data_IF_499844010706
#
_entry.id   IF_499844010706
#
_cell.length_a   1.000
_cell.length_b   1.000
_cell.length_c   1.000
_cell.angle_alpha   90.00
_cell.angle_beta   90.00
_cell.angle_gamma   90.00
#
_symmetry.space_group_name_H-M   'P 1'
#
loop_
_entity.id
_entity.type
_entity.pdbx_description
1 polymer ?
#
# COMPACT_ATOMS: atom_id res chain seq x y z
N UNK A 1 -22.06 48.75 -23.97
CA UNK A 1 -20.53 49.45 -24.16
C UNK A 1 -19.87 49.18 -22.21
N UNK A 2 -20.64 50.30 -21.72
CA UNK A 2 -20.22 49.88 -19.99
C UNK A 2 -20.40 48.72 -19.25
N UNK A 3 -21.47 47.89 -19.35
CA UNK A 3 -22.06 46.74 -19.11
C UNK A 3 -20.69 45.60 -19.29
N UNK A 4 -20.17 45.45 -20.66
CA UNK A 4 -18.94 44.66 -20.95
C UNK A 4 -17.80 45.05 -19.98
N UNK A 5 -17.64 46.22 -19.72
CA UNK A 5 -16.85 47.02 -19.38
C UNK A 5 -16.39 46.67 -17.51
N UNK A 6 -17.58 46.31 -16.86
CA UNK A 6 -17.83 46.27 -15.50
C UNK A 6 -17.49 44.66 -15.68
N UNK A 7 -18.21 43.87 -16.58
CA UNK A 7 -18.20 42.37 -15.94
C UNK A 7 -16.28 42.30 -16.46
N UNK A 8 -15.74 42.78 -16.91
CA UNK A 8 -14.34 42.85 -17.19
C UNK A 8 -13.27 42.92 -16.63
N UNK A 9 -13.92 43.96 -15.24
CA UNK A 9 -13.45 44.54 -14.51
C UNK A 9 -13.43 43.98 -13.19
N UNK A 10 -14.83 43.09 -13.05
CA UNK A 10 -15.17 42.46 -11.85
C UNK A 10 -13.86 40.80 -12.23
N UNK A 11 -14.45 40.53 -13.36
CA UNK A 11 -13.32 39.16 -13.68
C UNK A 11 -11.99 39.19 -13.44
N UNK A 12 -11.18 40.31 -13.71
CA UNK A 12 -9.90 40.91 -13.21
C UNK A 12 -9.58 40.83 -11.75
N UNK A 13 -10.85 41.75 -11.10
CA UNK A 13 -10.60 41.41 -9.31
C UNK A 13 -10.14 39.98 -9.05
N UNK A 14 -11.61 39.41 -9.23
CA UNK A 14 -12.17 38.00 -8.99
C UNK A 14 -10.49 37.07 -9.29
N UNK A 15 -10.11 37.63 -10.48
CA UNK A 15 -8.68 36.88 -11.10
C UNK A 15 -7.98 37.08 -9.87
N UNK A 16 -7.57 38.17 -9.51
CA UNK A 16 -6.59 38.55 -8.88
C UNK A 16 -6.32 38.42 -7.08
N UNK A 17 -8.26 37.93 -6.94
CA UNK A 17 -7.89 37.54 -5.31
C UNK A 17 -8.09 36.15 -5.29
N UNK A 18 -8.10 35.32 -6.95
CA UNK A 18 -8.09 34.02 -6.53
C UNK A 18 -6.72 33.95 -6.54
N UNK A 19 -6.05 34.15 -7.17
CA UNK A 19 -4.35 34.06 -7.49
C UNK A 19 -3.51 34.28 -6.15
N UNK A 20 -4.11 35.44 -5.23
CA UNK A 20 -3.41 35.97 -3.79
C UNK A 20 -3.94 34.09 -3.29
N UNK A 21 -5.07 33.74 -3.18
CA UNK A 21 -5.37 32.33 -2.56
C UNK A 21 -4.77 30.97 -2.80
N UNK A 22 -4.57 31.01 -4.51
CA UNK A 22 -3.70 30.17 -4.23
C UNK A 22 -2.45 29.96 -3.88
N UNK A 23 -1.68 31.33 -4.13
CA UNK A 23 -0.05 31.26 -3.29
C UNK A 23 -0.43 31.32 -1.84
N UNK A 24 -1.13 31.94 -1.01
CA UNK A 24 -1.38 31.93 0.22
C UNK A 24 -1.33 29.92 0.45
N UNK A 25 -2.02 29.00 -0.56
CA UNK A 25 -2.36 27.88 -0.40
C UNK A 25 -1.14 27.11 -0.53
N UNK A 26 -0.46 28.01 -1.20
CA UNK A 26 0.87 26.62 -1.79
C UNK A 26 1.95 27.53 -0.70
N UNK A 27 1.71 28.40 0.01
CA UNK A 27 3.28 28.66 1.53
C UNK A 27 2.58 27.78 2.44
N UNK A 28 1.14 27.69 2.51
CA UNK A 28 0.92 27.13 3.57
C UNK A 28 1.08 25.59 3.30
N UNK A 29 1.21 24.97 2.33
CA UNK A 29 1.41 23.22 2.19
C UNK A 29 3.13 23.54 1.93
N UNK A 30 3.64 24.27 1.82
CA UNK A 30 5.51 24.19 1.82
C UNK A 30 5.69 23.98 3.54
N UNK A 31 4.87 24.93 4.51
CA UNK A 31 5.21 25.10 5.72
C UNK A 31 4.51 23.94 6.51
N UNK A 32 3.56 23.30 5.93
CA UNK A 32 3.22 21.77 6.64
C UNK A 32 4.21 20.81 5.69
N UNK A 33 4.87 20.76 4.75
CA UNK A 33 6.22 19.99 4.38
C UNK A 33 7.13 20.16 5.39
N UNK A 34 7.53 21.03 5.50
CA UNK A 34 8.70 21.36 6.24
C UNK A 34 8.69 20.25 7.97
N UNK A 35 6.97 21.15 8.64
CA UNK A 35 6.69 20.31 9.86
C UNK A 35 6.88 18.59 9.58
N UNK A 36 6.33 18.15 8.38
CA UNK A 36 6.47 16.66 8.27
C UNK A 36 7.71 15.90 8.21
N UNK A 37 8.96 16.88 7.89
CA UNK A 37 10.02 16.03 7.28
C UNK A 37 10.94 16.49 8.91
N UNK A 38 10.59 17.03 9.83
CA UNK A 38 10.93 17.13 11.46
C UNK A 38 9.98 16.53 12.37
N UNK A 39 9.20 15.44 11.60
CA UNK A 39 8.44 14.77 12.75
C UNK A 39 9.18 13.27 12.71
N UNK A 40 9.21 13.58 14.36
CA UNK A 40 10.07 12.20 14.56
C UNK A 40 9.07 11.14 14.77
N UNK A 41 7.63 11.55 15.07
CA UNK A 41 6.78 10.05 14.86
C UNK A 41 6.80 8.78 14.31
N UNK A 42 7.59 8.94 13.17
CA UNK A 42 7.67 7.99 11.49
C UNK A 42 8.62 6.47 12.82
N UNK A 43 9.43 7.69 13.80
CA UNK A 43 10.63 6.58 14.10
C UNK A 43 9.92 5.50 15.58
N UNK A 44 8.74 6.20 16.19
CA UNK A 44 8.59 5.67 17.17
C UNK A 44 7.06 4.63 17.00
N UNK A 45 6.58 4.91 15.66
CA UNK A 45 5.48 3.95 15.29
C UNK A 45 6.55 2.36 14.87
N UNK A 46 7.12 2.57 14.00
CA UNK A 46 8.04 1.23 13.43
C UNK A 46 7.83 0.37 14.43
N UNK A 47 8.69 0.29 15.48
CA UNK A 47 8.83 -0.37 16.76
C UNK A 47 7.75 -1.00 17.49
N UNK A 48 6.51 -0.39 17.25
CA UNK A 48 5.22 -0.90 18.14
C UNK A 48 4.48 -1.57 16.28
N UNK A 49 5.10 -2.13 15.91
CA UNK A 49 3.97 -2.92 14.56
C UNK A 49 3.26 -1.75 13.41
N UNK A 50 3.50 -0.19 13.94
CA UNK A 50 3.21 0.42 12.83
C UNK A 50 3.32 0.15 11.84
N UNK A 51 2.51 -0.28 11.02
CA UNK A 51 2.14 -0.74 9.19
C UNK A 51 0.88 -0.13 9.26
N UNK A 52 0.42 1.05 9.65
CA UNK A 52 -0.70 1.49 9.16
C UNK A 52 -0.23 2.71 7.87
N UNK A 53 -1.45 3.26 7.96
CA UNK A 53 -1.69 4.42 7.16
C UNK A 53 -1.37 5.65 8.82
N UNK A 54 0.07 6.72 8.33
CA UNK A 54 0.83 7.60 9.22
C UNK A 54 -0.33 8.38 9.64
N UNK A 55 -0.40 9.51 10.34
CA UNK A 55 -1.12 10.87 10.25
C UNK A 55 -0.76 11.83 9.51
N UNK A 56 0.81 11.72 8.84
CA UNK A 56 1.29 12.86 7.81
C UNK A 56 0.40 12.65 6.75
N UNK A 57 0.43 11.46 5.90
CA UNK A 57 -0.17 11.06 5.39
C UNK A 57 -1.91 11.22 4.90
N UNK A 58 -2.40 10.97 6.31
CA UNK A 58 -3.71 11.47 5.98
C UNK A 58 -4.14 13.12 6.08
N UNK A 59 -3.09 13.96 7.06
CA UNK A 59 -3.33 15.34 7.00
C UNK A 59 -3.21 15.63 5.56
N UNK A 60 -2.18 15.23 4.92
CA UNK A 60 -2.21 15.97 3.37
C UNK A 60 -2.80 14.69 2.13
N UNK A 61 -3.55 13.99 2.30
CA UNK A 61 -4.65 13.68 1.75
C UNK A 61 -5.90 14.19 2.26
N UNK A 62 -6.02 14.41 3.31
CA UNK A 62 -7.46 15.69 3.30
C UNK A 62 -7.08 17.12 2.71
N UNK A 63 -5.69 17.39 2.98
CA UNK A 63 -5.43 18.61 2.19
C UNK A 63 -5.72 18.61 0.86
N UNK A 64 -5.28 17.17 0.00
CA UNK A 64 -5.25 17.27 -1.38
C UNK A 64 -7.37 17.08 -2.02
N UNK A 65 -8.01 16.67 -1.18
CA UNK A 65 -8.96 16.65 -1.07
C UNK A 65 -9.77 17.97 -1.31
N UNK A 66 -9.47 18.91 -0.30
CA UNK A 66 -10.05 20.02 -0.07
C UNK A 66 -9.49 21.08 -1.49
N UNK A 67 -8.53 20.68 -2.07
CA UNK A 67 -8.18 21.30 -2.63
C UNK A 67 -9.03 20.81 -4.66
N UNK A 68 -8.59 19.49 -4.46
CA UNK A 68 -9.73 18.91 -5.30
C UNK A 68 -11.58 19.46 -5.41
N UNK A 69 -11.66 19.64 -4.42
CA UNK A 69 -13.39 19.76 -3.91
C UNK A 69 -13.41 21.04 -4.41
N UNK A 70 -12.38 22.36 -4.33
CA UNK A 70 -12.62 23.71 -4.71
C UNK A 70 -11.97 23.84 -5.80
N UNK A 71 -11.21 23.04 -6.69
CA UNK A 71 -11.15 22.65 -7.78
C UNK A 71 -12.74 22.14 -8.94
N UNK A 72 -13.39 21.41 -8.14
CA UNK A 72 -14.63 20.98 -8.78
C UNK A 72 -15.23 22.23 -8.89
N UNK A 73 -15.51 22.95 -7.85
CA UNK A 73 -16.48 23.83 -7.33
C UNK A 73 -16.55 25.07 -8.24
N UNK A 74 -15.01 25.18 -8.56
CA UNK A 74 -14.85 26.68 -9.24
C UNK A 74 -15.26 26.13 -10.94
N UNK A 75 -15.18 25.09 -11.36
CA UNK A 75 -15.15 24.39 -12.40
C UNK A 75 -16.39 24.82 -12.85
N UNK A 76 -17.43 24.41 -11.97
CA UNK A 76 -19.43 25.17 -12.77
C UNK A 76 -19.47 26.08 -12.62
N UNK A 77 -18.41 27.27 -12.04
CA UNK A 77 -18.71 29.25 -12.30
C UNK A 77 -18.01 29.54 -13.51
N UNK A 78 -17.01 28.86 -13.95
CA UNK A 78 -15.73 30.04 -15.04
C UNK A 78 -15.04 28.95 -15.77
N UNK A 79 -15.01 28.17 -16.75
CA UNK A 79 -13.91 27.94 -17.03
C UNK A 79 -12.64 28.71 -18.10
N UNK A 80 -11.56 28.62 -16.73
CA UNK A 80 -10.69 29.84 -16.32
C UNK A 80 -8.97 29.11 -16.94
N UNK A 81 -8.41 29.98 -17.41
CA UNK A 81 -6.99 29.17 -17.31
C UNK A 81 -6.21 28.71 -16.20
N UNK A 82 -6.58 29.02 -15.16
CA UNK A 82 -5.86 29.00 -13.84
C UNK A 82 -6.06 27.77 -13.04
N UNK A 83 -6.90 26.51 -13.74
CA UNK A 83 -7.28 25.63 -13.24
C UNK A 83 -5.77 24.53 -13.28
N UNK A 84 -5.08 24.68 -14.17
CA UNK A 84 -3.81 24.36 -14.10
C UNK A 84 -2.41 24.46 -13.02
N UNK A 85 -2.98 25.43 -12.18
CA UNK A 85 -1.98 25.98 -11.03
C UNK A 85 -1.95 24.87 -9.69
N UNK A 86 -3.24 25.17 -9.84
CA UNK A 86 -3.69 23.90 -8.62
C UNK A 86 -3.75 22.47 -8.76
N UNK A 87 -4.00 21.94 -10.47
CA UNK A 87 -3.92 20.87 -10.70
C UNK A 87 -2.20 20.14 -9.93
N UNK A 88 -1.17 21.48 -11.08
CA UNK A 88 0.29 21.04 -10.58
C UNK A 88 0.40 21.37 -9.32
N UNK A 89 0.26 21.91 -7.96
CA UNK A 89 0.43 22.08 -6.57
C UNK A 89 -0.12 20.55 -6.43
N UNK A 90 -1.48 20.23 -6.64
CA UNK A 90 -1.94 18.52 -6.33
C UNK A 90 -0.69 17.59 -6.87
N UNK A 91 -0.81 17.67 -8.38
CA UNK A 91 0.86 16.64 -8.39
C UNK A 91 2.09 17.17 -7.81
N UNK A 92 2.36 17.78 -7.28
CA UNK A 92 3.49 18.15 -6.54
C UNK A 92 3.41 17.94 -5.00
N UNK A 93 2.14 18.04 -4.54
CA UNK A 93 1.95 17.33 -3.17
C UNK A 93 1.98 15.95 -3.10
N UNK A 94 1.39 15.40 -4.09
CA UNK A 94 0.86 13.72 -4.33
C UNK A 94 2.76 13.19 -4.31
N UNK A 95 3.64 13.46 -5.25
CA UNK A 95 5.01 13.35 -5.01
C UNK A 95 5.60 13.52 -4.45
N UNK A 96 5.68 14.64 -3.59
CA UNK A 96 6.13 15.04 -2.14
C UNK A 96 6.01 14.11 -1.30
N UNK A 97 4.67 13.76 -1.07
CA UNK A 97 4.17 12.93 0.23
C UNK A 97 4.88 11.26 -0.34
N UNK A 98 4.71 10.67 -1.90
CA UNK A 98 5.64 9.35 -2.24
C UNK A 98 6.56 9.49 -1.53
N UNK A 99 7.83 10.27 -2.49
CA UNK A 99 9.32 10.54 -1.80
C UNK A 99 9.34 10.70 -0.68
N UNK A 100 8.40 11.29 0.54
CA UNK A 100 8.84 11.36 1.72
C UNK A 100 8.42 9.72 2.75
N UNK A 101 6.97 9.47 2.03
CA UNK A 101 6.88 8.16 2.78
C UNK A 101 8.27 6.61 2.28
N UNK A 102 9.24 7.16 0.92
CA UNK A 102 10.20 6.19 0.63
C UNK A 102 11.08 6.32 2.06
N UNK A 103 11.29 7.82 1.83
CA UNK A 103 12.82 8.02 3.07
C UNK A 103 12.51 7.28 4.03
N UNK A 104 11.10 7.52 4.62
CA UNK A 104 10.25 7.73 5.95
C UNK A 104 10.66 6.19 6.78
N UNK A 105 10.28 5.63 5.31
CA UNK A 105 10.21 4.02 5.45
C UNK A 105 11.46 3.47 5.38
N UNK A 106 12.46 3.63 5.00
CA UNK A 106 14.09 3.59 5.65
C UNK A 106 14.36 3.38 7.47
N UNK A 107 13.78 3.66 8.00
CA UNK A 107 13.53 3.63 9.45
C UNK A 107 13.19 2.61 9.97
N UNK A 108 11.68 1.55 8.73
CA UNK A 108 12.22 0.95 9.50
C UNK A 108 13.06 -0.36 8.64
N UNK A 109 13.35 -1.07 9.98
CA UNK A 109 14.82 -2.40 9.60
C UNK A 109 13.66 -3.88 9.16
N UNK A 110 12.85 -3.75 9.78
CA UNK A 110 11.71 -5.09 9.34
C UNK A 110 11.28 -4.87 7.80
N UNK A 111 11.86 -5.56 6.73
CA UNK A 111 12.00 -5.12 5.17
C UNK A 111 10.70 -5.91 5.08
N UNK A 112 9.64 -6.55 5.67
CA UNK A 112 8.60 -6.92 5.80
C UNK A 112 7.16 -5.64 5.95
N UNK A 113 7.77 -5.37 7.63
CA UNK A 113 6.75 -4.38 7.77
C UNK A 113 6.85 -3.44 7.15
N UNK A 114 7.80 -2.87 6.19
CA UNK A 114 8.68 -1.65 5.52
C UNK A 114 7.57 -1.47 4.24
N UNK A 115 7.85 -2.43 3.46
CA UNK A 115 6.77 -2.59 2.43
C UNK A 115 5.38 -3.40 2.85
N UNK A 116 4.55 -3.37 3.86
CA UNK A 116 3.51 -3.69 4.32
C UNK A 116 2.91 -1.96 4.33
N UNK A 117 3.84 -0.94 4.99
CA UNK A 117 3.89 0.08 5.68
C UNK A 117 3.00 1.45 4.12
N UNK A 118 4.32 0.95 3.27
CA UNK A 118 4.55 1.41 2.07
C UNK A 118 3.40 1.26 1.21
N UNK A 119 2.73 -0.48 1.30
CA UNK A 119 1.14 -0.79 0.55
C UNK A 119 0.05 0.19 0.93
N UNK A 120 0.39 0.25 2.55
CA UNK A 120 -1.05 1.24 3.48
C UNK A 120 -1.15 2.29 3.13
N UNK A 121 0.15 3.08 3.02
CA UNK A 121 0.34 4.40 2.50
C UNK A 121 -0.01 4.64 0.87
N UNK A 122 0.50 3.87 0.14
CA UNK A 122 -0.07 4.44 -1.20
C UNK A 122 -1.20 3.83 -1.94
N UNK A 123 -1.88 2.69 -0.75
CA UNK A 123 -2.80 2.50 -1.73
C UNK A 123 -4.30 3.23 -0.81
N UNK A 124 -3.68 4.25 0.50
CA UNK A 124 -4.36 4.82 1.35
C UNK A 124 -4.72 6.32 0.07
N UNK A 125 -3.53 6.65 -0.33
CA UNK A 125 -3.66 7.42 -1.61
C UNK A 125 -4.63 7.32 -2.69
N UNK A 126 -3.98 6.09 -3.16
CA UNK A 126 -4.60 6.23 -4.51
C UNK A 126 -6.50 5.72 -4.49
N UNK A 127 -6.79 5.74 -3.11
CA UNK A 127 -8.51 5.08 -3.15
C UNK A 127 -9.00 6.47 -2.63
N UNK A 128 -8.76 7.06 -2.61
CA UNK A 128 -9.07 8.99 -2.25
C UNK A 128 -9.25 9.19 -3.41
N UNK A 129 -10.77 9.68 -3.40
CA UNK A 129 -11.47 10.61 -4.64
C UNK A 129 -10.89 11.06 -5.24
N UNK A 130 -9.47 11.56 -5.12
CA UNK A 130 -8.48 12.09 -6.16
C UNK A 130 -8.60 11.84 -7.64
N UNK A 131 -9.04 10.56 -7.70
CA UNK A 131 -9.01 10.20 -9.04
C UNK A 131 -10.28 10.05 -10.09
N UNK A 132 -11.49 10.09 -9.62
CA UNK A 132 -12.99 10.04 -9.63
C UNK A 132 -13.77 11.35 -10.75
N UNK A 133 -12.73 11.99 -10.69
CA UNK A 133 -12.97 13.57 -11.74
C UNK A 133 -12.55 13.42 -13.12
N UNK A 134 -13.72 12.60 -13.63
CA UNK A 134 -13.70 12.21 -15.18
C UNK A 134 -12.29 12.44 -15.66
N UNK A 135 -11.62 11.96 -15.42
CA UNK A 135 -10.02 11.66 -16.50
C UNK A 135 -9.46 10.34 -16.05
N UNK A 136 -9.08 9.71 -17.28
CA UNK A 136 -7.93 8.70 -17.27
C UNK A 136 -6.54 9.68 -17.09
N UNK A 137 -6.44 9.93 -16.00
CA UNK A 137 -5.49 10.65 -16.03
C UNK A 137 -4.19 9.39 -15.25
N UNK A 138 -2.76 9.78 -16.51
CA UNK A 138 -2.26 9.26 -15.88
C UNK A 138 -1.66 8.81 -14.38
N UNK A 139 -1.97 9.95 -13.91
CA UNK A 139 -1.35 9.55 -12.42
C UNK A 139 -2.05 8.66 -11.43
N UNK A 140 -3.52 8.56 -11.71
CA UNK A 140 -4.32 7.37 -11.19
C UNK A 140 -4.09 6.19 -11.64
N UNK A 141 -3.29 5.54 -12.85
CA UNK A 141 -2.46 4.36 -13.22
C UNK A 141 -1.60 4.14 -12.56
N UNK A 142 -0.50 5.74 -12.38
CA UNK A 142 0.93 5.31 -12.12
C UNK A 142 0.97 5.09 -10.27
N UNK A 143 -0.53 6.08 -9.60
CA UNK A 143 -0.53 5.38 -7.92
C UNK A 143 -1.18 3.65 -7.81
N UNK A 144 -2.02 3.49 -9.38
CA UNK A 144 -2.48 1.88 -9.03
C UNK A 144 -1.50 0.73 -9.02
N UNK A 145 -0.18 1.62 -10.30
CA UNK A 145 0.91 0.77 -9.98
C UNK A 145 1.89 0.74 -9.13
N UNK A 146 2.02 1.67 -8.35
CA UNK A 146 2.91 1.28 -7.36
C UNK A 146 2.23 1.10 -5.81
N UNK A 147 1.13 1.13 -5.61
CA UNK A 147 0.88 0.13 -4.18
C UNK A 147 0.21 -1.44 -5.08
N UNK A 148 0.47 -1.50 -6.42
CA UNK A 148 1.08 -2.99 -6.82
C UNK A 148 2.14 -3.77 -6.42
N UNK A 149 3.08 -2.80 -6.97
CA UNK A 149 4.48 -3.03 -6.79
C UNK A 149 4.91 -3.44 -5.55
N UNK A 150 4.70 -2.61 -4.19
CA UNK A 150 4.60 -2.65 -2.87
C UNK A 150 4.07 -3.44 -2.46
N UNK A 151 2.76 -4.71 -3.02
CA UNK A 151 2.20 -5.47 -3.01
C UNK A 151 2.83 -6.68 -3.18
N UNK A 152 3.57 -6.89 -4.36
CA UNK A 152 4.18 -8.09 -4.67
C UNK A 152 5.79 -8.22 -4.07
N UNK A 153 6.28 -6.83 -3.68
CA UNK A 153 7.21 -6.68 -2.83
C UNK A 153 7.47 -7.15 -1.68
N UNK A 154 6.75 -6.76 -1.21
CA UNK A 154 5.84 -7.43 0.28
C UNK A 154 5.82 -9.07 0.67
N UNK A 155 5.26 -9.44 -0.83
CA UNK A 155 4.68 -10.68 -0.72
C UNK A 155 6.13 -11.72 -1.24
N UNK A 156 6.88 -11.18 -1.72
CA UNK A 156 8.06 -12.04 -1.77
C UNK A 156 9.18 -11.80 -0.68
N UNK A 157 9.46 -10.71 -0.23
CA UNK A 157 10.39 -10.74 0.97
C UNK A 157 9.53 -11.12 2.39
N UNK A 158 8.06 -11.46 2.86
CA UNK A 158 7.15 -12.08 3.93
C UNK A 158 7.27 -13.41 3.55
N UNK A 159 7.13 -13.99 2.47
CA UNK A 159 6.81 -15.43 1.82
C UNK A 159 7.49 -15.90 1.38
N UNK A 160 8.87 -15.83 0.66
CA UNK A 160 9.95 -16.76 -0.22
C UNK A 160 10.37 -17.24 0.56
N UNK A 161 10.86 -17.08 1.71
CA UNK A 161 11.57 -18.57 2.82
C UNK A 161 10.06 -19.16 2.83
N UNK A 162 9.11 -19.51 3.21
CA UNK A 162 7.70 -20.20 3.53
C UNK A 162 7.89 -21.12 2.12
N UNK A 163 7.74 -20.66 1.09
CA UNK A 163 7.52 -21.07 -0.23
C UNK A 163 9.45 -22.10 -0.43
N UNK A 164 10.29 -21.25 -0.37
CA UNK A 164 11.49 -22.17 -0.49
C UNK A 164 11.94 -23.67 0.35
N UNK A 165 10.85 -23.31 1.82
CA UNK A 165 10.96 -24.62 2.78
C UNK A 165 10.97 -25.82 2.14
N UNK A 166 9.74 -25.92 0.83
CA UNK A 166 9.51 -27.02 0.38
C UNK A 166 9.99 -27.41 -0.69
N UNK A 167 11.32 -26.20 -1.60
CA UNK A 167 11.60 -26.26 -2.84
C UNK A 167 12.97 -26.61 -2.81
N UNK A 168 13.94 -26.37 -1.53
CA UNK A 168 15.51 -27.48 -1.28
C UNK A 168 15.46 -28.61 -1.92
N UNK A 169 16.14 -29.23 -3.08
CA UNK A 169 16.35 -30.23 -2.98
C UNK A 169 17.81 -30.84 -2.31
N UNK A 170 17.44 -32.19 -1.61
CA UNK A 170 18.22 -33.01 -0.31
C UNK A 170 19.09 -33.51 -1.30
N UNK A 171 20.17 -33.68 -0.40
CA UNK A 171 21.55 -34.32 -0.86
C UNK A 171 20.95 -36.10 -1.15
N UNK A 172 22.12 -36.50 -2.67
CA UNK A 172 21.62 -37.98 -3.34
C UNK A 172 21.44 -39.28 -2.27
N UNK A 173 20.91 -39.83 -2.59
CA UNK A 173 21.34 -41.09 -1.63
C UNK A 173 20.06 -42.40 -1.46
N UNK A 174 20.22 -43.44 -1.06
CA UNK A 174 19.38 -44.75 -1.01
C UNK A 174 18.22 -44.42 0.13
N UNK A 175 18.78 -44.09 1.41
CA UNK A 175 17.99 -44.09 2.69
C UNK A 175 16.65 -42.51 2.39
N UNK A 176 16.52 -42.08 1.39
CA UNK A 176 15.84 -40.87 1.19
C UNK A 176 14.02 -41.04 1.79
N UNK A 177 14.24 -41.83 0.99
CA UNK A 177 12.55 -42.36 0.56
C UNK A 177 11.55 -42.04 2.39
N UNK A 178 11.97 -42.29 3.37
CA UNK A 178 11.61 -42.06 4.93
C UNK A 178 11.52 -41.04 5.82
N UNK A 179 13.05 -40.23 5.55
CA UNK A 179 13.37 -39.57 6.12
C UNK A 179 13.15 -38.11 6.02
N UNK A 180 13.15 -37.75 4.51
CA UNK A 180 12.96 -36.55 3.74
C UNK A 180 11.83 -35.90 3.56
N UNK A 181 10.42 -37.21 3.76
CA UNK A 181 9.04 -36.16 3.12
C UNK A 181 8.24 -35.85 4.82
N UNK A 182 8.46 -36.19 5.54
CA UNK A 182 8.08 -35.62 7.39
C UNK A 182 8.65 -34.28 7.73
N UNK A 183 10.37 -34.41 6.56
CA UNK A 183 11.10 -33.47 7.12
C UNK A 183 10.51 -31.62 6.42
N UNK A 184 10.29 -32.23 5.18
CA UNK A 184 10.20 -30.65 4.21
C UNK A 184 8.42 -29.76 4.79
N UNK A 185 7.60 -30.85 4.90
CA UNK A 185 6.20 -30.63 5.26
C UNK A 185 6.32 -29.67 6.51
N UNK A 186 7.14 -30.52 7.19
CA UNK A 186 7.08 -29.69 9.26
C UNK A 186 7.80 -28.75 8.90
N UNK A 187 9.11 -28.15 8.08
CA UNK A 187 9.46 -26.92 7.99
C UNK A 187 8.24 -25.89 7.04
N UNK A 188 8.01 -26.47 6.19
CA UNK A 188 6.99 -25.21 5.40
C UNK A 188 5.86 -25.07 6.93
N UNK A 189 5.23 -25.77 7.39
CA UNK A 189 4.39 -25.88 8.29
C UNK A 189 5.27 -24.77 9.81
N UNK A 190 6.28 -24.95 10.20
CA UNK A 190 7.00 -24.09 10.97
C UNK A 190 7.15 -22.87 10.53
N UNK A 191 7.87 -22.56 9.02
CA UNK A 191 7.88 -21.20 8.53
C UNK A 191 6.61 -20.73 8.20
N UNK A 192 5.46 -21.14 8.03
CA UNK A 192 4.37 -20.70 7.71
C UNK A 192 3.93 -20.11 9.02
N UNK A 193 3.70 -20.71 10.43
CA UNK A 193 3.57 -20.29 11.74
C UNK A 193 4.26 -19.24 12.12
N UNK A 194 5.55 -19.09 12.09
CA UNK A 194 6.64 -18.35 12.35
C UNK A 194 5.96 -16.85 11.82
N UNK A 195 5.82 -16.65 10.73
CA UNK A 195 5.59 -15.65 9.34
C UNK A 195 4.19 -15.41 10.06
N UNK A 196 3.28 -15.94 10.26
CA UNK A 196 1.92 -15.74 10.96
C UNK A 196 2.27 -15.33 12.13
N UNK A 197 2.80 -15.53 13.45
CA UNK A 197 2.70 -15.39 14.40
C UNK A 197 3.69 -13.70 14.42
N UNK A 198 4.53 -13.83 13.48
CA UNK A 198 5.20 -12.51 13.68
C UNK A 198 4.45 -11.30 13.17
N UNK A 199 3.75 -11.74 12.06
CA UNK A 199 3.07 -10.68 11.50
C UNK A 199 1.46 -10.52 11.60
N UNK A 200 0.64 -10.92 12.71
CA UNK A 200 -0.67 -10.99 13.32
C UNK A 200 -1.30 -10.10 13.76
N UNK A 201 -0.38 -8.94 14.06
CA UNK A 201 -0.63 -7.66 14.63
C UNK A 201 -0.34 -6.77 14.04
N UNK A 202 0.35 -7.02 12.26
CA UNK A 202 0.46 -5.73 11.89
C UNK A 202 -1.07 -5.23 11.49
N UNK A 203 -1.27 -3.95 11.31
CA UNK A 203 -2.00 -3.18 10.78
C UNK A 203 -2.14 -3.10 9.58
N UNK A 204 -3.66 -3.56 8.39
CA UNK A 204 -3.98 -2.90 7.66
C UNK A 204 -5.46 -2.19 7.59
N UNK A 205 -5.27 -1.28 7.58
CA UNK A 205 -6.57 -0.57 8.06
C UNK A 205 -7.61 -0.67 7.01
N UNK A 206 -7.43 -0.33 5.24
CA UNK A 206 -8.49 -0.47 4.96
C UNK A 206 -9.06 -2.20 4.43
N UNK A 207 -10.47 -2.27 4.89
CA UNK A 207 -10.78 -3.67 4.70
C UNK A 207 -10.49 -4.38 3.23
N UNK A 208 -10.81 -3.38 1.96
CA UNK A 208 -10.76 -3.75 0.58
C UNK A 208 -9.59 -4.47 0.33
N UNK A 209 -8.12 -3.44 0.76
CA UNK A 209 -6.76 -4.26 0.69
C UNK A 209 -6.67 -5.38 1.45
N UNK A 210 -6.80 -5.49 2.73
CA UNK A 210 -6.59 -6.02 3.16
C UNK A 210 -7.28 -7.66 3.01
N UNK A 211 -8.60 -7.71 2.36
CA UNK A 211 -9.28 -8.80 1.59
C UNK A 211 -8.43 -8.74 0.66
N UNK A 212 -8.02 -7.90 0.21
CA UNK A 212 -6.57 -8.29 -1.39
C UNK A 212 -5.56 -9.25 -0.87
N UNK A 213 -5.00 -8.24 0.04
CA UNK A 213 -3.76 -8.93 0.77
C UNK A 213 -3.73 -10.61 1.04
N UNK A 214 -5.17 -10.93 1.89
CA UNK A 214 -5.05 -12.34 1.96
C UNK A 214 -5.51 -13.01 1.13
N UNK A 215 -6.09 -12.69 -0.15
CA UNK A 215 -6.24 -13.55 -1.19
C UNK A 215 -4.80 -13.81 -2.09
N UNK A 216 -4.18 -12.91 -2.25
CA UNK A 216 -2.79 -13.25 -2.95
C UNK A 216 -1.89 -13.86 -2.08
N UNK A 217 -1.78 -13.68 -0.67
CA UNK A 217 -0.92 -14.43 0.33
C UNK A 217 -1.46 -16.24 0.09
N UNK A 218 -2.86 -16.47 0.27
CA UNK A 218 -3.30 -17.75 0.29
C UNK A 218 -2.87 -18.06 -1.20
N UNK A 219 -3.37 -17.41 -2.40
CA UNK A 219 -2.75 -17.96 -3.95
C UNK A 219 -1.26 -18.14 -4.04
N UNK A 220 -1.27 -17.63 -3.40
CA UNK A 220 0.84 -17.68 -3.74
C UNK A 220 1.13 -18.76 -2.55
N UNK A 221 0.99 -18.65 -1.09
CA UNK A 221 1.34 -20.15 -0.71
C UNK A 221 0.49 -21.31 -0.55
N UNK A 222 -0.89 -21.63 -1.72
CA UNK A 222 -1.78 -22.69 -1.40
C UNK A 222 -0.94 -23.33 -2.95
N UNK A 223 -0.66 -22.24 -3.79
CA UNK A 223 -0.41 -22.71 -5.48
C UNK A 223 1.45 -23.17 -5.50
N UNK A 224 2.28 -22.96 -4.10
CA UNK A 224 3.48 -23.81 -4.02
C UNK A 224 3.44 -24.75 -3.41
N UNK A 225 2.41 -24.49 -2.00
CA UNK A 225 2.32 -26.18 -1.37
C UNK A 225 1.63 -26.93 -2.27
N UNK A 226 0.93 -26.65 -3.42
CA UNK A 226 0.08 -27.78 -4.27
C UNK A 226 1.22 -28.11 -5.24
N UNK A 227 1.94 -27.16 -5.54
CA UNK A 227 2.76 -27.70 -6.74
C UNK A 227 3.40 -28.94 -5.93
N UNK A 228 4.14 -28.29 -5.15
CA UNK A 228 5.19 -29.28 -4.38
C UNK A 228 4.70 -30.66 -4.03
N UNK A 229 3.32 -31.23 -3.61
CA UNK A 229 3.08 -31.96 -3.78
C UNK A 229 2.65 -32.59 -4.76
N UNK A 230 2.19 -32.15 -6.00
CA UNK A 230 2.04 -32.78 -7.25
C UNK A 230 3.49 -33.60 -7.57
N UNK A 231 4.50 -32.91 -7.17
CA UNK A 231 5.66 -33.60 -7.40
C UNK A 231 6.20 -34.49 -6.65
N UNK A 232 5.43 -34.79 -5.74
CA UNK A 232 5.62 -35.92 -4.33
C UNK A 232 4.38 -36.25 -3.96
N UNK A 233 3.66 -37.28 -4.89
CA UNK A 233 2.58 -37.85 -4.50
C UNK A 233 2.62 -38.40 -3.25
N UNK A 234 4.09 -38.96 -2.38
CA UNK A 234 3.88 -39.90 -1.37
C UNK A 234 3.47 -38.99 -0.41
N UNK A 235 3.72 -37.74 -0.23
CA UNK A 235 3.46 -36.64 0.62
C UNK A 235 1.79 -36.46 0.61
N UNK A 236 1.27 -36.56 -0.45
CA UNK A 236 -0.50 -36.44 -0.37
C UNK A 236 -1.09 -37.70 0.29
N UNK A 237 -0.72 -38.52 0.43
CA UNK A 237 -1.14 -39.43 2.05
C UNK A 237 -0.87 -39.21 2.93
N UNK A 238 0.22 -39.07 3.47
CA UNK A 238 0.46 -38.46 4.39
C UNK A 238 0.00 -36.81 5.01
N UNK A 239 -0.28 -36.04 3.74
CA UNK A 239 -0.70 -34.63 4.27
C UNK A 239 -2.11 -34.91 4.81
N UNK A 240 -2.75 -36.24 4.16
CA UNK A 240 -4.31 -36.52 4.15
C UNK A 240 -4.72 -37.16 5.49
N UNK A 241 -3.56 -38.18 6.20
CA UNK A 241 -3.86 -38.41 7.25
C UNK A 241 -3.79 -37.74 8.40
N UNK A 242 -2.66 -36.94 8.40
CA UNK A 242 -2.14 -35.46 9.20
C UNK A 242 -3.00 -34.30 9.09
N UNK A 243 -2.90 -33.94 10.55
CA UNK A 243 -4.64 -32.32 9.53
C UNK A 243 -3.36 -31.27 9.51
N UNK A 244 -2.18 -31.78 8.64
CA UNK A 244 -1.75 -30.48 7.79
C UNK A 244 -2.19 -30.68 6.22
N UNK A 245 -3.37 -29.68 6.19
CA UNK A 245 -3.59 -29.83 5.13
C UNK A 245 -4.41 -27.83 4.85
N UNK A 246 -3.66 -27.21 3.68
CA UNK A 246 -3.90 -26.17 4.09
C UNK A 246 -5.00 -25.46 3.99
N UNK A 247 -6.13 -26.31 4.12
CA UNK A 247 -7.55 -25.88 4.53
C UNK A 247 -7.78 -25.97 6.34
N UNK A 248 -7.11 -26.63 6.87
CA UNK A 248 -6.97 -26.76 8.49
C UNK A 248 -6.77 -25.50 8.96
N UNK A 249 -5.39 -24.75 8.08
CA UNK A 249 -5.06 -23.31 8.45
C UNK A 249 -5.92 -21.99 8.12
N UNK A 250 -7.31 -22.86 7.88
CA UNK A 250 -8.43 -22.25 7.23
C UNK A 250 -8.35 -20.65 8.50
N UNK A 251 -8.34 -20.93 9.42
CA UNK A 251 -8.70 -20.42 11.45
C UNK A 251 -7.28 -19.33 11.14
N UNK A 252 -5.78 -19.53 10.38
CA UNK A 252 -4.56 -18.77 10.78
C UNK A 252 -5.21 -17.83 9.51
N UNK A 253 -5.48 -17.96 7.96
CA UNK A 253 -6.14 -17.32 7.18
C UNK A 253 -7.35 -16.21 7.67
N UNK A 254 -8.42 -16.54 8.48
CA UNK A 254 -9.27 -16.06 8.52
C UNK A 254 -8.72 -15.07 9.85
N UNK A 255 -7.84 -15.11 10.44
CA UNK A 255 -7.58 -14.51 11.50
C UNK A 255 -5.97 -13.67 11.17
N UNK A 256 -5.79 -13.73 10.14
CA UNK A 256 -4.19 -13.36 9.70
C UNK A 256 -4.40 -11.54 9.00
N UNK A 257 -3.76 -10.93 9.86
CA UNK A 257 -4.13 -9.29 9.72
C UNK A 257 -5.44 -8.81 9.69
N UNK A 258 -5.67 -9.24 11.25
CA UNK A 258 -7.36 -8.64 11.28
C UNK A 258 -7.61 -7.27 11.86
N UNK A 259 -5.88 -6.30 12.26
CA UNK A 259 -6.52 -4.71 12.53
C UNK A 259 -6.41 -3.97 11.19
#
# INVERSE_FOLDING_TARGET
>A
PEAKSVFNEIGRSLGTERNKLCEAISTTMEQVRALMEDDDSWAIEFPQGGGGVHRNTRLMVGYIVSITDTLVSTRDFAPSHNTGNLHGLIDDTIKYLNDLLQRKSELCLDLSLRYLFLLNNSYFIATRDIVHGDSEHHQGLELTLEYKNHMDSYLDVSWAHVISSVSKPNPSGPLRRWLTNTSSLAKFESAFHKTYHAQKFWKVPDPRLRDALRRAIIERVISSYNDHLKKHPELAEHASRGNSTPWSWKRCWDSYLMA
#
